data_IF_336453928779
#
_entry.id   IF_336453928779
#
_cell.length_a   1.000
_cell.length_b   1.000
_cell.length_c   1.000
_cell.angle_alpha   90.00
_cell.angle_beta   90.00
_cell.angle_gamma   90.00
#
_symmetry.space_group_name_H-M   'P 1'
#
loop_
_entity.id
_entity.type
_entity.pdbx_description
1 polymer ?
#
# COMPACT_ATOMS: atom_id res chain seq x y z
N UNK A 1 5.93 -12.31 0.53
CA UNK A 1 5.23 -10.91 0.84
C UNK A 1 6.07 -10.26 2.11
N UNK A 2 6.34 -8.98 2.14
CA UNK A 2 6.59 -8.20 3.13
C UNK A 2 5.67 -8.66 4.37
N UNK A 3 6.48 -8.52 5.39
CA UNK A 3 5.23 -8.75 6.68
C UNK A 3 4.80 -7.47 7.29
N UNK A 4 3.67 -6.96 7.78
CA UNK A 4 3.02 -5.25 7.98
C UNK A 4 3.77 -4.14 8.49
N UNK A 5 5.04 -4.24 9.02
CA UNK A 5 6.21 -3.30 9.19
C UNK A 5 7.05 -3.36 7.83
N UNK A 6 6.79 -3.83 6.81
CA UNK A 6 7.53 -3.95 5.42
C UNK A 6 8.99 -4.77 5.67
N UNK A 7 8.77 -6.01 6.83
CA UNK A 7 9.96 -6.35 6.71
C UNK A 7 9.92 -8.10 6.04
N UNK A 8 10.62 -8.59 5.61
CA UNK A 8 11.32 -9.82 5.30
C UNK A 8 11.88 -10.99 5.66
N UNK A 9 11.74 -11.95 5.87
CA UNK A 9 12.68 -12.97 5.86
C UNK A 9 12.64 -14.32 5.36
N UNK A 10 13.96 -15.01 5.08
CA UNK A 10 14.05 -15.73 3.97
C UNK A 10 15.35 -16.54 4.89
N UNK A 11 15.39 -18.04 5.25
CA UNK A 11 16.35 -19.14 5.75
C UNK A 11 16.57 -19.79 5.07
N UNK A 12 15.65 -19.71 3.54
CA UNK A 12 16.23 -21.16 2.70
C UNK A 12 17.30 -20.54 1.57
N UNK A 13 18.04 -19.65 1.61
CA UNK A 13 18.55 -19.59 0.18
C UNK A 13 20.22 -20.15 0.72
N UNK A 14 20.65 -20.57 -0.41
CA UNK A 14 22.20 -21.17 -0.66
C UNK A 14 23.11 -19.95 -0.44
N UNK A 15 24.47 -19.87 -0.46
CA UNK A 15 25.05 -19.04 -0.37
C UNK A 15 25.43 -18.80 -2.62
N UNK A 16 25.16 -18.14 -2.74
CA UNK A 16 25.24 -17.31 -4.25
C UNK A 16 25.22 -15.21 -3.98
N UNK A 17 25.41 -15.52 -5.31
CA UNK A 17 24.52 -14.19 -5.56
C UNK A 17 23.14 -14.05 -6.26
N UNK A 18 22.05 -12.73 -5.51
CA UNK A 18 21.40 -12.46 -5.97
C UNK A 18 20.94 -11.34 -6.56
N UNK A 19 19.70 -11.27 -7.35
CA UNK A 19 18.91 -9.71 -7.54
C UNK A 19 17.72 -10.37 -6.70
N UNK A 20 17.87 -9.05 -5.28
CA UNK A 20 17.03 -8.84 -4.47
C UNK A 20 15.91 -7.59 -5.34
N UNK A 21 14.56 -7.89 -5.59
CA UNK A 21 14.02 -6.81 -6.30
C UNK A 21 12.18 -6.67 -5.56
N UNK A 22 11.81 -5.55 -4.99
CA UNK A 22 10.90 -4.89 -4.49
C UNK A 22 9.29 -4.49 -5.06
N UNK A 23 8.15 -4.51 -4.87
CA UNK A 23 7.57 -4.50 -6.15
C UNK A 23 6.25 -3.65 -4.83
N UNK A 24 5.83 -2.43 -5.09
CA UNK A 24 4.83 -1.75 -4.09
C UNK A 24 4.30 -0.98 -4.67
N UNK A 25 3.10 0.07 -3.70
CA UNK A 25 3.08 1.55 -3.97
C UNK A 25 3.74 2.69 -4.18
N UNK A 26 5.12 2.80 -4.85
CA UNK A 26 5.97 3.46 -3.83
C UNK A 26 6.92 3.56 -6.03
N UNK A 27 7.64 5.04 -6.24
CA UNK A 27 8.33 5.05 -6.78
C UNK A 27 9.23 4.12 -7.41
N UNK A 28 9.28 3.97 -8.27
CA UNK A 28 10.39 2.56 -8.83
C UNK A 28 11.87 2.87 -8.09
N UNK A 29 12.43 1.52 -7.67
CA UNK A 29 13.65 2.51 -7.50
C UNK A 29 14.68 2.02 -8.76
N UNK A 30 15.52 3.02 -9.13
CA UNK A 30 16.51 3.03 -9.69
C UNK A 30 17.66 2.77 -9.59
N UNK A 31 18.28 1.47 -10.26
CA UNK A 31 20.24 0.88 -10.90
C UNK A 31 21.13 1.56 -11.46
N UNK A 32 21.89 1.72 -11.60
CA UNK A 32 22.38 1.38 -13.06
C UNK A 32 23.75 0.21 -12.98
N UNK A 33 23.15 -0.14 -14.16
CA UNK A 33 23.81 -1.29 -15.04
C UNK A 33 25.48 -0.57 -15.04
N UNK A 34 26.37 -1.97 -15.63
CA UNK A 34 27.61 -2.11 -15.63
C UNK A 34 28.01 -1.10 -16.66
N UNK A 35 26.92 -1.34 -17.86
CA UNK A 35 27.34 -0.35 -18.91
C UNK A 35 26.82 1.29 -18.67
N UNK A 36 26.52 1.56 -17.56
CA UNK A 36 25.53 3.08 -17.46
C UNK A 36 24.48 3.35 -17.80
N UNK A 37 23.55 1.93 -18.35
CA UNK A 37 22.22 2.43 -18.70
C UNK A 37 21.15 2.36 -17.10
N UNK A 38 20.35 2.87 -16.97
CA UNK A 38 19.07 2.87 -15.86
C UNK A 38 18.05 2.06 -15.58
N UNK A 39 18.21 1.15 -14.46
CA UNK A 39 17.18 0.00 -14.84
C UNK A 39 16.58 0.71 -13.61
N UNK A 40 14.77 0.96 -13.80
CA UNK A 40 14.14 1.12 -13.47
C UNK A 40 12.86 -0.13 -12.68
N UNK A 41 13.93 -1.16 -12.18
CA UNK A 41 13.41 -2.82 -11.95
C UNK A 41 13.72 -2.84 -10.48
N UNK A 42 13.31 -1.87 -9.46
CA UNK A 42 13.48 -1.70 -8.46
C UNK A 42 14.21 -3.20 -7.56
N UNK A 43 15.62 -3.13 -8.53
CA UNK A 43 16.18 -4.31 -7.57
C UNK A 43 17.39 -4.01 -7.25
N UNK A 44 17.88 -4.73 -6.80
CA UNK A 44 19.86 -4.68 -5.66
C UNK A 44 20.54 -5.91 -6.18
N UNK A 45 21.71 -5.86 -6.45
CA UNK A 45 22.56 -7.41 -6.64
C UNK A 45 23.02 -7.37 -4.99
N UNK A 46 23.37 -8.57 -4.51
CA UNK A 46 23.75 -8.76 -3.17
C UNK A 46 24.24 -10.08 -3.13
N UNK A 47 25.41 -10.53 -2.72
CA UNK A 47 25.95 -11.72 -2.47
C UNK A 47 25.35 -12.16 -0.70
N UNK A 48 25.03 -13.33 -1.01
CA UNK A 48 24.83 -14.07 0.26
C UNK A 48 25.93 -15.70 0.92
N UNK A 49 26.79 -14.88 1.62
CA UNK A 49 27.56 -15.81 2.10
C UNK A 49 27.21 -16.19 3.88
N UNK A 50 26.24 -15.70 4.23
CA UNK A 50 25.66 -15.76 5.82
C UNK A 50 24.69 -15.22 5.89
N UNK A 51 24.21 -14.57 7.36
CA UNK A 51 23.16 -13.90 7.53
C UNK A 51 23.32 -12.60 6.70
N UNK A 52 22.38 -12.25 5.84
CA UNK A 52 22.87 -10.64 4.86
C UNK A 52 21.27 -10.23 5.16
N UNK A 53 21.80 -8.42 5.63
CA UNK A 53 20.85 -7.66 5.55
C UNK A 53 20.30 -6.76 4.23
N UNK A 54 19.70 -6.41 4.07
CA UNK A 54 19.27 -5.35 2.71
C UNK A 54 18.39 -4.40 3.17
N UNK A 55 18.36 -3.29 3.28
CA UNK A 55 17.33 -2.48 3.10
C UNK A 55 16.74 -1.33 2.02
N UNK A 56 15.49 -1.34 1.72
CA UNK A 56 15.68 -0.36 0.58
C UNK A 56 15.09 0.69 1.24
N UNK A 57 15.00 1.73 0.53
CA UNK A 57 14.20 3.10 0.96
C UNK A 57 13.35 3.52 0.13
N UNK A 58 12.51 3.65 0.28
CA UNK A 58 11.20 3.95 -0.49
C UNK A 58 10.50 5.18 -0.18
N UNK A 59 9.59 5.99 -1.52
CA UNK A 59 8.94 7.01 -1.32
C UNK A 59 7.44 6.36 -1.86
N UNK A 60 6.60 6.21 -1.02
CA UNK A 60 5.16 5.96 -1.07
C UNK A 60 4.09 7.00 -1.71
N UNK A 61 3.47 6.09 -3.06
CA UNK A 61 2.53 6.92 -4.04
C UNK A 61 1.57 7.77 -3.09
N UNK A 62 1.13 7.51 -1.72
CA UNK A 62 0.39 7.53 -1.09
C UNK A 62 0.46 7.40 0.16
N UNK A 63 0.26 8.65 1.23
CA UNK A 63 0.17 7.96 3.21
C UNK A 63 -1.28 8.10 3.26
N UNK A 64 -1.54 6.81 3.94
CA UNK A 64 -2.67 6.28 4.49
C UNK A 64 -2.77 6.62 5.79
N UNK A 65 -3.92 7.50 6.36
CA UNK A 65 -3.94 7.40 8.21
C UNK A 65 -5.18 7.14 8.50
N UNK A 66 -5.54 6.60 9.73
CA UNK A 66 -7.02 6.81 10.13
C UNK A 66 -6.70 8.32 11.27
N UNK A 67 -7.80 8.73 11.31
CA UNK A 67 -8.03 9.93 12.23
C UNK A 67 -8.71 9.95 13.30
N UNK A 68 -8.06 9.61 14.36
CA UNK A 68 -8.57 8.95 16.01
C UNK A 68 -9.07 7.63 15.84
N UNK A 69 -9.61 7.04 16.68
CA UNK A 69 -9.80 5.69 16.89
C UNK A 69 -11.31 5.37 15.95
N UNK A 70 -10.95 4.24 15.42
CA UNK A 70 -12.28 4.03 14.90
C UNK A 70 -13.46 3.48 16.22
N UNK A 71 -14.71 3.83 15.51
CA UNK A 71 -16.41 3.79 16.16
C UNK A 71 -16.81 2.86 15.87
N UNK A 72 -17.64 1.80 17.15
CA UNK A 72 -18.41 0.90 16.94
C UNK A 72 -19.78 1.55 17.42
N UNK A 73 -20.75 1.53 16.62
CA UNK A 73 -22.45 1.32 16.76
C UNK A 73 -23.32 0.22 15.99
N UNK A 74 -23.68 -0.24 16.79
CA UNK A 74 -24.55 -1.38 16.45
C UNK A 74 -23.79 -3.02 15.65
N UNK A 75 -22.60 -3.20 16.15
CA UNK A 75 -21.96 -3.46 15.25
C UNK A 75 -20.99 -2.93 14.17
N UNK A 76 -21.40 -2.14 13.46
CA UNK A 76 -20.86 -1.22 12.29
C UNK A 76 -19.71 -0.47 12.68
N UNK A 77 -18.45 -0.71 12.50
CA UNK A 77 -17.17 0.09 12.48
C UNK A 77 -17.11 1.12 11.86
N UNK A 78 -17.33 2.35 12.48
CA UNK A 78 -17.26 3.83 11.44
C UNK A 78 -15.15 4.44 11.86
N UNK A 79 -14.79 4.72 10.71
CA UNK A 79 -13.56 5.52 11.30
C UNK A 79 -13.43 6.68 10.31
N UNK A 80 -12.49 7.79 10.89
CA UNK A 80 -12.08 8.25 9.51
C UNK A 80 -10.64 8.44 8.95
N UNK A 81 -10.19 8.64 7.65
CA UNK A 81 -9.56 8.00 7.06
C UNK A 81 -9.06 9.60 6.25
N UNK A 82 -7.57 9.80 6.43
CA UNK A 82 -6.70 10.87 5.35
C UNK A 82 -5.85 10.65 4.78
N UNK A 83 -5.89 10.90 3.50
CA UNK A 83 -5.04 10.20 2.43
C UNK A 83 -4.53 11.51 1.74
N UNK A 84 -2.93 11.38 1.70
CA UNK A 84 -2.16 12.57 1.29
C UNK A 84 -1.57 11.84 0.43
N UNK A 85 -0.54 12.67 -0.78
CA UNK A 85 0.33 12.30 -1.43
C UNK A 85 1.84 12.14 -0.57
N UNK A 86 2.51 10.98 -0.69
CA UNK A 86 3.53 10.17 0.02
C UNK A 86 4.98 11.49 -1.28
N UNK A 87 4.66 11.56 -2.64
CA UNK A 87 5.63 12.72 -3.46
C UNK A 87 4.84 13.44 -3.86
N UNK A 88 5.02 14.18 -4.10
CA UNK A 88 4.69 15.69 -5.02
C UNK A 88 3.83 15.51 -6.02
N UNK A 89 3.26 15.83 -7.07
CA UNK A 89 2.64 15.65 -8.61
C UNK A 89 4.27 15.95 -9.50
N UNK A 90 5.04 16.59 -8.95
CA UNK A 90 6.38 17.13 -10.11
C UNK A 90 7.08 15.61 -9.86
N UNK A 91 7.03 15.53 -8.46
CA UNK A 91 8.35 14.31 -8.33
C UNK A 91 7.81 13.31 -9.44
N UNK A 92 6.83 12.79 -9.02
CA UNK A 92 5.85 11.95 -9.21
C UNK A 92 6.35 11.60 -10.94
N UNK A 93 5.30 12.76 -11.72
CA UNK A 93 5.99 12.60 -12.82
C UNK A 93 7.21 12.78 -13.18
N UNK A 94 8.05 13.45 -12.42
CA UNK A 94 9.65 13.68 -13.32
C UNK A 94 10.38 11.99 -13.03
N UNK A 95 10.15 11.34 -12.17
CA UNK A 95 10.37 9.54 -11.90
C UNK A 95 9.32 9.05 -12.63
N UNK A 96 8.43 8.88 -13.20
CA UNK A 96 7.47 8.20 -13.91
C UNK A 96 7.52 8.02 -15.15
N UNK A 97 7.57 9.39 -15.68
CA UNK A 97 7.23 10.03 -17.31
C UNK A 97 8.53 9.50 -18.13
N UNK A 98 9.77 9.46 -17.26
CA UNK A 98 10.79 8.82 -18.50
C UNK A 98 10.78 7.35 -18.32
N UNK A 99 10.24 6.33 -17.68
CA UNK A 99 9.78 5.24 -18.02
C UNK A 99 8.66 4.88 -19.26
N UNK A 100 8.22 5.97 -19.71
CA UNK A 100 7.35 5.71 -21.26
C UNK A 100 5.82 5.50 -20.86
N UNK A 101 5.11 5.90 -21.65
CA UNK A 101 3.51 5.93 -21.76
C UNK A 101 2.39 6.55 -20.27
N UNK A 102 3.59 7.92 -19.78
CA UNK A 102 2.85 8.96 -19.56
C UNK A 102 1.22 8.92 -19.46
N UNK A 103 0.36 8.92 -18.24
CA UNK A 103 -1.00 9.30 -19.27
C UNK A 103 -1.21 10.23 -17.21
N UNK A 104 -1.98 11.55 -17.56
CA UNK A 104 -2.27 12.49 -16.43
C UNK A 104 -3.43 11.87 -15.41
N UNK A 105 -3.93 11.06 -15.73
CA UNK A 105 -4.41 10.09 -15.03
C UNK A 105 -4.00 9.02 -14.13
N UNK A 106 -2.77 8.85 -14.12
CA UNK A 106 -1.60 8.36 -13.30
C UNK A 106 -2.16 8.87 -11.57
N UNK A 107 -2.25 9.93 -11.77
CA UNK A 107 -2.25 10.47 -10.40
C UNK A 107 -3.44 10.30 -9.40
N UNK A 108 -4.44 9.67 -10.42
CA UNK A 108 -5.89 10.22 -9.67
C UNK A 108 -5.83 8.99 -8.80
N UNK A 109 -6.07 9.73 -7.36
CA UNK A 109 -6.50 8.20 -6.76
C UNK A 109 -7.98 7.48 -6.99
N UNK A 110 -8.16 6.31 -7.09
CA UNK A 110 -9.08 5.20 -7.56
C UNK A 110 -9.84 4.58 -6.84
N UNK A 111 -9.61 4.29 -5.57
CA UNK A 111 -10.19 3.90 -4.59
C UNK A 111 -9.79 3.94 -3.03
N UNK A 112 -10.45 3.87 -2.26
CA UNK A 112 -10.17 3.57 -0.48
C UNK A 112 -10.83 2.28 -0.07
N UNK A 113 -10.27 1.38 0.38
CA UNK A 113 -10.67 -0.02 0.94
C UNK A 113 -10.48 0.48 2.45
N UNK A 114 -11.47 -0.83 3.10
CA UNK A 114 -11.82 -0.69 4.22
C UNK A 114 -11.62 -1.77 4.93
N UNK A 115 -10.42 -2.35 5.01
CA UNK A 115 -10.49 -3.75 5.68
C UNK A 115 -10.61 -4.08 7.10
N UNK A 116 -11.30 -5.52 7.09
CA UNK A 116 -11.41 -5.55 8.35
C UNK A 116 -11.27 -7.84 8.15
N UNK A 117 -10.91 -7.52 9.68
CA UNK A 117 -10.35 -9.42 9.45
C UNK A 117 -10.26 -9.95 11.05
N UNK A 118 -9.92 -11.06 11.14
CA UNK A 118 -9.55 -11.47 12.70
C UNK A 118 -8.26 -11.57 12.89
N UNK A 119 -7.55 -11.33 11.54
CA UNK A 119 -6.44 -11.18 11.88
C UNK A 119 -5.65 -9.44 11.63
N UNK A 120 -4.14 -10.13 12.49
CA UNK A 120 -3.42 -8.76 12.96
C UNK A 120 -2.94 -8.30 11.52
N UNK A 121 -3.37 -9.37 10.45
CA UNK A 121 -1.97 -9.07 8.51
C UNK A 121 -3.34 -9.13 7.87
N UNK A 122 -4.40 -7.88 8.34
CA UNK A 122 -5.27 -7.26 8.19
C UNK A 122 -5.29 -6.93 6.37
N UNK A 123 -5.55 -6.43 5.40
CA UNK A 123 -5.15 -6.19 4.20
C UNK A 123 -6.26 -7.10 3.02
N UNK A 124 -5.77 -6.40 1.87
CA UNK A 124 -6.28 -7.04 0.33
C UNK A 124 -6.53 -8.62 0.58
N UNK A 125 -5.41 -9.35 1.26
CA UNK A 125 -5.23 -11.12 0.90
C UNK A 125 -6.00 -11.22 1.95
N UNK A 126 -6.00 -11.03 3.36
CA UNK A 126 -6.45 -11.00 4.79
C UNK A 126 -7.40 -10.48 4.90
N UNK A 127 -8.44 -10.21 4.46
CA UNK A 127 -9.48 -9.49 4.70
C UNK A 127 -11.10 -10.57 4.65
N UNK A 128 -11.91 -10.32 6.23
CA UNK A 128 -13.19 -10.62 5.79
C UNK A 128 -14.36 -9.74 4.46
N UNK A 129 -14.72 -10.59 3.68
CA UNK A 129 -15.38 -9.94 2.63
C UNK A 129 -16.54 -9.58 3.25
N UNK A 130 -17.56 -9.86 3.99
CA UNK A 130 -18.52 -9.88 4.43
C UNK A 130 -18.63 -8.22 5.27
N UNK A 131 -17.31 -8.02 5.72
CA UNK A 131 -17.05 -6.64 6.60
C UNK A 131 -16.36 -5.59 5.78
N UNK A 132 -15.47 -6.20 5.26
CA UNK A 132 -14.69 -5.02 4.46
C UNK A 132 -15.70 -4.69 3.20
N UNK A 133 -15.18 -2.95 2.86
CA UNK A 133 -16.00 -2.24 2.31
C UNK A 133 -14.64 -1.56 1.65
N UNK A 134 -15.41 -0.82 0.04
CA UNK A 134 -15.06 0.07 -0.86
C UNK A 134 -15.89 1.52 -1.42
N UNK A 135 -14.85 2.62 -1.47
CA UNK A 135 -15.22 3.73 -1.97
C UNK A 135 -14.48 3.69 -3.51
N UNK A 136 -15.24 3.79 -4.42
CA UNK A 136 -14.97 4.11 -5.85
C UNK A 136 -15.09 5.88 -6.23
N UNK A 137 -13.72 6.16 -6.55
CA UNK A 137 -13.70 7.53 -7.31
C UNK A 137 -13.21 7.31 -8.45
N UNK A 138 -14.14 8.39 -9.31
CA UNK A 138 -13.79 8.08 -11.30
C UNK A 138 -12.99 9.53 -11.23
N UNK A 139 -11.96 9.55 -12.35
CA UNK A 139 -11.40 10.77 -12.62
C UNK A 139 -10.71 11.16 -11.30
N UNK A 140 -10.88 12.47 -11.44
CA UNK A 140 -10.03 13.60 -10.50
C UNK A 140 -10.92 13.23 -9.42
N UNK A 141 -12.37 13.15 -8.99
CA UNK A 141 -13.28 13.12 -8.35
C UNK A 141 -12.55 13.04 -6.63
N UNK A 142 -11.40 12.38 -6.48
CA UNK A 142 -10.72 12.66 -5.20
C UNK A 142 -9.34 13.95 -4.88
N UNK A 143 -9.52 14.66 -5.43
CA UNK A 143 -8.80 15.63 -5.40
C UNK A 143 -9.02 16.67 -4.66
N UNK A 144 -10.26 17.09 -4.54
CA UNK A 144 -10.71 17.68 -3.48
C UNK A 144 -10.91 17.26 -2.20
N UNK A 145 -10.74 15.87 -2.18
CA UNK A 145 -10.28 15.17 -0.54
C UNK A 145 -8.86 14.80 -0.17
N UNK A 146 -8.12 15.10 -0.89
CA UNK A 146 -6.61 15.05 -0.50
C UNK A 146 -6.66 15.38 1.06
N UNK A 147 -5.74 15.08 2.05
CA UNK A 147 -5.39 15.74 2.88
C UNK A 147 -6.89 15.98 3.84
N UNK A 148 -7.67 16.12 3.66
CA UNK A 148 -9.40 16.05 4.38
C UNK A 148 -9.47 14.87 4.58
N UNK A 149 -10.58 14.78 5.80
CA UNK A 149 -11.00 13.16 6.39
C UNK A 149 -11.94 12.66 5.73
N UNK A 150 -12.24 11.54 5.33
CA UNK A 150 -12.97 10.75 4.73
C UNK A 150 -13.59 9.48 5.20
N UNK A 151 -14.74 9.42 5.26
CA UNK A 151 -15.49 8.46 6.73
C UNK A 151 -15.41 7.33 5.92
N UNK A 152 -14.94 5.89 6.65
CA UNK A 152 -15.23 4.57 5.94
C UNK A 152 -15.98 4.16 7.18
N UNK A 153 -16.83 3.15 6.60
CA UNK A 153 -17.13 1.95 7.62
C UNK A 153 -17.40 0.51 6.80
N UNK A 154 -17.63 -0.24 8.05
CA UNK A 154 -17.77 -1.72 7.41
C UNK A 154 -18.67 -2.14 7.00
N UNK A 155 -18.74 -3.09 6.19
CA UNK A 155 -20.02 -3.74 5.76
C UNK A 155 -20.92 -4.21 6.67
N UNK A 156 -22.29 -4.15 6.99
CA UNK A 156 -23.35 -4.47 7.73
C UNK A 156 -22.78 -4.86 9.37
N UNK A 157 -23.44 -5.47 10.35
CA UNK A 157 -22.72 -5.81 11.57
C UNK A 157 -22.15 -7.03 11.75
N UNK A 158 -21.09 -6.73 12.83
CA UNK A 158 -20.13 -7.38 13.07
C UNK A 158 -20.82 -8.35 14.54
N UNK A 159 -20.72 -9.17 15.02
CA UNK A 159 -21.42 -9.90 16.12
C UNK A 159 -20.69 -9.76 17.18
N UNK A 160 -21.34 -8.83 18.64
CA UNK A 160 -20.61 -8.74 19.82
C UNK A 160 -19.56 -9.53 20.26
N UNK A 161 -19.24 -9.05 21.27
CA UNK A 161 -17.80 -9.95 22.13
C UNK A 161 -16.67 -10.67 21.00
N UNK A 162 -16.41 -10.23 20.11
CA UNK A 162 -15.73 -9.99 18.71
C UNK A 162 -13.90 -9.11 18.71
N UNK A 163 -13.17 -9.75 18.19
CA UNK A 163 -11.92 -8.80 18.12
C UNK A 163 -11.78 -8.62 16.95
N UNK A 164 -11.41 -7.63 16.32
CA UNK A 164 -11.41 -7.19 14.85
C UNK A 164 -10.34 -6.66 14.58
N UNK A 165 -9.43 -6.80 13.58
CA UNK A 165 -8.42 -5.74 13.00
C UNK A 165 -8.84 -5.27 11.88
N UNK A 166 -8.79 -3.52 12.00
CA UNK A 166 -9.22 -3.04 10.71
C UNK A 166 -7.99 -2.15 9.99
N UNK A 167 -7.89 -2.04 8.65
CA UNK A 167 -7.10 -1.23 8.15
C UNK A 167 -7.75 -0.27 6.73
N UNK A 168 -7.50 1.07 6.73
CA UNK A 168 -7.33 1.54 5.58
C UNK A 168 -6.41 1.24 4.51
N UNK A 169 -6.72 1.30 3.32
CA UNK A 169 -5.77 1.73 1.72
C UNK A 169 -6.66 2.51 0.94
N UNK A 170 -5.39 3.33 -0.10
CA UNK A 170 -5.80 3.69 -1.22
C UNK A 170 -4.89 3.52 -2.18
N UNK A 171 -5.08 3.38 -3.22
CA UNK A 171 -4.17 3.21 -4.12
C UNK A 171 -5.01 4.34 -5.37
N UNK A 172 -3.68 5.06 -6.31
CA UNK A 172 -3.79 5.20 -7.60
C UNK A 172 -3.87 4.91 -8.83
N UNK A 173 -4.03 5.51 -9.84
CA UNK A 173 -4.05 4.91 -11.42
C UNK A 173 -3.06 4.51 -11.89
N UNK A 174 -2.20 3.96 -11.26
CA UNK A 174 -0.91 3.44 -11.73
C UNK A 174 -0.34 2.19 -11.67
N UNK A 175 -0.16 1.66 -12.58
CA UNK A 175 0.15 0.13 -12.46
C UNK A 175 1.65 0.17 -12.35
N UNK A 176 2.22 -0.35 -11.48
CA UNK A 176 3.95 -0.33 -11.17
C UNK A 176 4.25 -1.65 -12.20
N UNK A 177 5.67 -0.81 -12.41
CA UNK A 177 6.53 -1.88 -14.13
C UNK A 177 6.35 -2.84 -13.19
N UNK A 178 7.10 -3.37 -12.19
CA UNK A 178 7.89 -4.05 -11.59
C UNK A 178 6.65 -5.63 -10.64
N UNK A 179 6.81 -6.44 -11.20
CA UNK A 179 5.49 -7.67 -10.19
C UNK A 179 5.05 -7.89 -11.62
N UNK A 180 4.19 -7.94 -11.66
CA UNK A 180 2.56 -8.51 -12.26
C UNK A 180 1.95 -6.99 -13.19
N UNK A 181 2.77 -5.62 -12.77
CA UNK A 181 2.07 -4.46 -13.65
C UNK A 181 0.47 -4.31 -13.36
N UNK A 182 0.38 -4.10 -11.92
CA UNK A 182 -1.10 -3.62 -11.14
C UNK A 182 -0.86 -2.78 -10.13
N UNK A 183 -2.39 -2.33 -9.93
CA UNK A 183 -1.82 -0.87 -9.01
C UNK A 183 -2.11 -1.40 -7.83
N UNK A 184 -1.28 -0.93 -7.29
CA UNK A 184 -1.13 -1.30 -5.85
C UNK A 184 -1.70 -1.02 -4.37
N UNK A 185 -1.94 -0.66 -3.05
CA UNK A 185 -2.17 -0.72 -2.04
C UNK A 185 -1.32 -0.11 -0.85
N UNK A 186 -1.35 1.34 -0.90
CA UNK A 186 -0.64 1.81 0.67
C UNK A 186 -1.79 1.63 1.59
N UNK A 187 -1.53 1.28 2.42
CA UNK A 187 -1.82 0.87 3.49
C UNK A 187 -1.57 2.03 4.89
N UNK A 188 -2.86 2.27 5.69
CA UNK A 188 -2.64 2.82 7.09
C UNK A 188 -1.77 1.62 7.85
N UNK A 189 -1.93 2.31 9.53
CA UNK A 189 -1.29 1.14 10.17
C UNK A 189 -2.78 0.07 10.26
N UNK A 190 -2.73 -0.84 10.76
CA UNK A 190 -3.82 -1.89 11.45
C UNK A 190 -4.20 -1.67 12.70
N UNK A 191 -5.53 -1.31 13.27
CA UNK A 191 -5.77 -0.86 14.35
C UNK A 191 -6.94 -2.45 14.95
N UNK A 192 -6.77 -2.49 16.42
CA UNK A 192 -7.17 -3.51 16.77
C UNK A 192 -8.48 -2.75 17.20
N UNK A 193 -9.89 -3.64 16.98
CA UNK A 193 -11.10 -3.25 17.56
C UNK A 193 -12.09 -4.35 18.16
N UNK A 194 -12.65 -4.10 19.66
CA UNK A 194 -13.67 -4.96 20.17
C UNK A 194 -15.12 -4.44 19.51
N UNK A 195 -15.71 -5.24 19.31
CA UNK A 195 -17.34 -4.88 19.38
C UNK A 195 -17.76 -5.30 20.47
N UNK A 196 -18.88 -4.18 21.14
CA UNK A 196 -19.25 -4.38 22.18
C UNK A 196 -20.35 -5.28 22.17
#
# INVERSE_FOLDING_TARGET
YCMMDGTFQNTKLFKGEYNVRIDGPFIPLVRENTDGTLLHDGSVNTEISGTTKVKFEVQPFLNVEFVGDPQVSNGVIKAQVRVTRGVSDEVFREKIQPMGNWKDEYLNVTDIQFFVSYSNTVGYRARDERWSSSISYEGKSFEDLLGKEVIVQSNGSIPSGRKVFVRAAARINYDTPVGSGTRRWNYSEPVEVLIP
#
